data_IF_305535141300
#
_entry.id   IF_305535141300
#
_cell.length_a   1.000
_cell.length_b   1.000
_cell.length_c   1.000
_cell.angle_alpha   90.00
_cell.angle_beta   90.00
_cell.angle_gamma   90.00
#
_symmetry.space_group_name_H-M   'P 1'
#
loop_
_entity.id
_entity.type
_entity.pdbx_description
1 polymer ?
#
# COMPACT_ATOMS: atom_id res chain seq x y z
N UNK A 1 9.21 -13.39 1.77
CA UNK A 1 8.42 -12.29 0.92
C UNK A 1 9.84 -11.57 -0.23
N UNK A 2 9.68 -11.40 -1.17
CA UNK A 2 10.56 -10.90 -2.10
C UNK A 2 10.56 -9.23 -2.18
N UNK A 3 11.44 -8.68 -2.18
CA UNK A 3 11.03 -7.07 -1.83
C UNK A 3 11.40 -6.38 -2.97
N UNK A 4 10.43 -5.42 -3.61
CA UNK A 4 10.76 -4.83 -4.80
C UNK A 4 11.49 -3.71 -4.95
N UNK A 5 12.39 -4.06 -5.85
CA UNK A 5 13.78 -2.51 -5.84
C UNK A 5 13.55 -1.82 -6.87
N UNK A 6 14.41 -1.01 -6.56
CA UNK A 6 13.97 0.35 -7.75
C UNK A 6 13.43 1.56 -7.53
N UNK A 7 12.52 1.00 -6.21
CA UNK A 7 11.20 2.11 -5.67
C UNK A 7 11.99 2.90 -4.73
N UNK A 8 13.33 2.43 -3.89
CA UNK A 8 13.62 3.30 -2.69
C UNK A 8 13.67 4.98 -2.58
N UNK A 9 12.78 5.50 -1.61
CA UNK A 9 12.73 7.01 -1.47
C UNK A 9 11.56 7.59 -2.29
N UNK A 10 10.67 6.51 -3.28
CA UNK A 10 10.27 6.84 -3.49
C UNK A 10 8.87 6.45 -2.70
N UNK A 11 8.01 7.66 -2.89
CA UNK A 11 6.30 6.81 -3.21
C UNK A 11 5.47 6.68 -4.00
N UNK A 12 4.85 5.32 -3.43
CA UNK A 12 3.86 4.43 -4.70
C UNK A 12 2.81 4.83 -4.17
N UNK A 13 2.13 5.18 -5.02
CA UNK A 13 0.26 4.91 -4.80
C UNK A 13 -0.51 3.57 -4.78
N UNK A 14 -1.40 2.72 -4.42
CA UNK A 14 -1.39 1.42 -4.63
C UNK A 14 -3.08 1.57 -4.57
N UNK A 15 -3.63 1.70 -5.85
CA UNK A 15 -4.75 1.51 -5.52
C UNK A 15 -5.45 0.01 -5.70
N UNK A 16 -6.81 0.10 -4.94
CA UNK A 16 -7.33 -1.60 -4.66
C UNK A 16 -6.61 -2.40 -3.92
N UNK A 17 -7.12 -2.34 -2.17
CA UNK A 17 -6.62 -2.85 -1.13
C UNK A 17 -6.95 -4.55 -1.12
N UNK A 18 -6.97 -5.38 -2.08
CA UNK A 18 -7.52 -6.66 -1.94
C UNK A 18 -5.73 -7.55 -1.77
N UNK A 19 -6.52 -8.34 -1.44
CA UNK A 19 -4.90 -9.59 -1.34
C UNK A 19 -3.82 -9.04 -1.98
N UNK A 20 -3.58 -9.02 -3.41
CA UNK A 20 -2.96 -8.92 -4.03
C UNK A 20 -2.02 -7.54 -3.96
N UNK A 21 -3.11 -6.43 -3.79
CA UNK A 21 -2.99 -4.82 -2.96
C UNK A 21 -1.79 -4.89 -2.18
N UNK A 22 -2.43 -5.60 -1.02
CA UNK A 22 -1.58 -5.31 0.25
C UNK A 22 -0.51 -6.51 -0.09
N UNK A 23 -0.29 -7.70 -0.99
CA UNK A 23 0.61 -8.10 -1.17
C UNK A 23 2.00 -7.25 -2.19
N UNK A 24 1.34 -6.51 -2.65
CA UNK A 24 2.40 -5.53 -3.35
C UNK A 24 2.84 -4.12 -2.47
N UNK A 25 2.17 -3.99 -1.66
CA UNK A 25 2.55 -2.85 -0.49
C UNK A 25 3.62 -3.22 0.17
N UNK A 26 3.25 -4.63 0.78
CA UNK A 26 4.35 -5.22 1.44
C UNK A 26 5.68 -5.04 0.78
N UNK A 27 5.75 -5.98 -0.15
CA UNK A 27 7.06 -5.93 -1.08
C UNK A 27 7.71 -4.59 -1.17
N UNK A 28 6.99 -3.46 -1.46
CA UNK A 28 7.67 -2.31 -1.82
C UNK A 28 7.95 -1.80 -0.51
N UNK A 29 6.91 -1.69 0.95
CA UNK A 29 7.51 -1.62 1.70
C UNK A 29 8.59 -1.90 2.29
N UNK A 30 9.07 -3.33 2.27
CA UNK A 30 10.00 -4.31 1.88
C UNK A 30 11.87 -3.97 1.48
N UNK A 31 11.34 -2.92 0.02
CA UNK A 31 12.59 -2.46 -0.71
C UNK A 31 12.48 -1.09 -0.22
N UNK A 32 12.46 -0.48 0.05
CA UNK A 32 12.64 0.79 1.10
C UNK A 32 11.37 2.30 0.60
N UNK A 33 10.43 1.31 -0.49
CA UNK A 33 9.48 2.47 -0.99
C UNK A 33 8.84 3.00 0.41
N UNK A 34 7.86 4.29 -0.05
CA UNK A 34 6.96 4.79 0.38
C UNK A 34 5.88 4.39 0.18
N UNK A 35 4.82 3.79 0.76
CA UNK A 35 3.25 3.75 0.03
C UNK A 35 1.98 4.62 0.42
N UNK A 36 0.68 4.81 -0.31
CA UNK A 36 0.39 5.50 0.20
C UNK A 36 -1.04 4.55 -0.74
N UNK A 37 -1.88 3.72 0.54
CA UNK A 37 -3.08 3.23 -0.38
C UNK A 37 -4.12 3.75 0.23
N UNK A 38 -5.06 3.12 -1.25
CA UNK A 38 -6.63 3.53 -0.97
C UNK A 38 -7.55 2.28 -1.65
N UNK A 39 -8.73 2.48 -1.52
CA UNK A 39 -9.71 1.93 -1.93
C UNK A 39 -10.80 2.19 -2.17
N UNK A 40 -11.75 2.22 -2.92
CA UNK A 40 -13.10 2.63 -2.49
C UNK A 40 -14.02 1.75 -1.41
N UNK A 41 -13.63 0.45 -1.50
CA UNK A 41 -14.57 0.09 0.07
C UNK A 41 -14.02 -0.24 0.87
N UNK A 42 -14.46 0.55 1.85
CA UNK A 42 -14.25 1.29 3.60
C UNK A 42 -13.80 -0.06 4.20
N UNK A 43 -14.60 -0.81 4.17
CA UNK A 43 -14.27 -2.73 4.95
C UNK A 43 -12.38 -2.76 4.41
N UNK A 44 -12.16 -2.36 3.09
CA UNK A 44 -10.63 -2.66 3.08
C UNK A 44 -9.92 -1.73 3.30
N UNK A 45 -10.19 -0.12 3.47
CA UNK A 45 -9.65 0.37 3.99
C UNK A 45 -9.13 1.12 5.61
N UNK A 46 -10.25 0.21 5.93
CA UNK A 46 -10.20 -0.69 7.35
C UNK A 46 -8.58 -1.57 7.98
N UNK A 47 -9.66 -2.53 6.98
CA UNK A 47 -8.54 -4.01 7.33
C UNK A 47 -6.99 -3.77 6.67
N UNK A 48 -6.55 -2.57 5.75
CA UNK A 48 -5.12 -1.73 5.42
C UNK A 48 -4.85 -1.19 7.04
N UNK A 49 -5.57 -0.34 7.44
CA UNK A 49 -4.97 0.55 8.74
C UNK A 49 -4.83 -0.49 9.73
N UNK A 50 -5.80 -1.43 9.88
CA UNK A 50 -5.36 -2.40 11.20
C UNK A 50 -4.54 -2.99 11.19
N UNK A 51 -3.76 -3.36 9.81
CA UNK A 51 -2.17 -3.98 9.66
C UNK A 51 -0.89 -2.41 9.53
N UNK A 52 -1.57 -2.00 9.98
CA UNK A 52 -0.33 -0.47 9.94
C UNK A 52 -0.41 0.24 8.55
N UNK A 53 -0.64 -0.10 7.47
CA UNK A 53 -0.18 0.77 6.76
C UNK A 53 -1.36 1.89 6.39
N UNK A 54 -0.25 3.21 5.90
CA UNK A 54 -0.94 4.53 5.47
C UNK A 54 -1.98 4.41 4.19
N UNK A 55 -2.88 4.83 4.50
CA UNK A 55 -4.43 4.83 3.93
C UNK A 55 -4.33 6.10 4.04
N UNK A 56 -4.82 6.88 2.16
CA UNK A 56 -4.32 8.10 2.34
C UNK A 56 -5.71 8.75 0.80
N UNK A 57 -6.50 9.40 1.25
CA UNK A 57 -7.62 9.46 0.51
C UNK A 57 -6.79 10.19 -1.21
N UNK A 58 -6.74 8.85 -2.23
CA UNK A 58 -6.27 9.30 -3.28
C UNK A 58 -7.13 10.50 -4.01
N UNK A 59 -8.44 9.80 -3.79
CA UNK A 59 -9.57 10.60 -4.75
C UNK A 59 -9.76 11.82 -4.45
N UNK A 60 -9.21 12.31 -3.58
CA UNK A 60 -9.61 13.93 -2.62
C UNK A 60 -9.24 15.24 -4.11
#
# INVERSE_FOLDING_TARGET
MIPVRGFEDKTVAVFGLGRTGLTAARALIAGGAKVALWDEKPASREAAAAEGFPVVDLEA
#
